data_IF_893942841419
#
_entry.id   IF_893942841419
#
_cell.length_a   1.000
_cell.length_b   1.000
_cell.length_c   1.000
_cell.angle_alpha   90.00
_cell.angle_beta   90.00
_cell.angle_gamma   90.00
#
_symmetry.space_group_name_H-M   'P 1'
#
loop_
_entity.id
_entity.type
_entity.pdbx_description
1 polymer ?
#
# COMPACT_ATOMS: atom_id res chain seq x y z
N UNK A 1 -11.04 -1.29 -24.02
CA UNK A 1 -10.04 -1.80 -23.07
C UNK A 1 -10.35 -3.71 -23.41
N UNK A 2 -9.48 -4.04 -24.21
CA UNK A 2 -9.61 -5.49 -24.51
C UNK A 2 -9.00 -7.00 -23.60
N UNK A 3 -9.16 -7.65 -24.32
CA UNK A 3 -8.52 -8.97 -23.33
C UNK A 3 -7.30 -8.86 -23.75
N UNK A 4 -6.35 -8.41 -24.51
CA UNK A 4 -4.82 -8.69 -24.12
C UNK A 4 -4.87 -7.50 -23.76
N UNK A 5 -5.23 -6.28 -23.50
CA UNK A 5 -5.10 -5.16 -22.34
C UNK A 5 -4.81 -5.49 -20.95
N UNK A 6 -6.07 -6.38 -20.35
CA UNK A 6 -5.89 -7.31 -19.70
C UNK A 6 -4.82 -8.35 -19.09
N UNK A 7 -4.54 -8.88 -20.22
CA UNK A 7 -2.99 -9.98 -19.91
C UNK A 7 -1.86 -9.00 -20.06
N UNK A 8 -1.72 -8.23 -20.27
CA UNK A 8 -0.58 -6.64 -19.95
C UNK A 8 -0.58 -6.33 -18.71
N UNK A 9 -1.94 -6.20 -18.55
CA UNK A 9 -1.81 -5.53 -16.90
C UNK A 9 -1.45 -6.61 -15.93
N UNK A 10 -2.19 -7.62 -16.10
CA UNK A 10 -1.47 -9.08 -15.23
C UNK A 10 -0.21 -9.23 -15.68
N UNK A 11 0.54 -9.50 -16.58
CA UNK A 11 2.00 -9.72 -16.89
C UNK A 11 2.94 -8.29 -15.61
N UNK A 12 1.91 -7.38 -16.38
CA UNK A 12 3.04 -5.99 -15.66
C UNK A 12 2.89 -5.96 -14.31
N UNK A 13 1.53 -6.01 -13.49
CA UNK A 13 1.61 -6.29 -11.90
C UNK A 13 2.10 -7.22 -11.10
N UNK A 14 2.24 -8.79 -12.00
CA UNK A 14 3.22 -9.45 -11.43
C UNK A 14 4.22 -9.14 -11.21
N UNK A 15 4.93 -8.78 -12.90
CA UNK A 15 6.37 -8.17 -12.93
C UNK A 15 6.96 -6.62 -13.32
N UNK A 16 6.78 -6.36 -12.42
CA UNK A 16 6.60 -4.52 -12.94
C UNK A 16 7.57 -3.92 -13.82
N UNK A 17 8.40 -5.15 -14.04
CA UNK A 17 9.95 -4.65 -14.69
C UNK A 17 10.25 -5.24 -15.73
N UNK A 18 8.94 -6.12 -16.27
CA UNK A 18 8.72 -7.05 -17.45
C UNK A 18 9.12 -6.14 -19.04
N UNK A 19 9.80 -6.22 -19.56
CA UNK A 19 10.40 -5.84 -21.09
C UNK A 19 9.01 -5.72 -21.85
N UNK A 20 8.79 -4.85 -22.92
CA UNK A 20 8.09 -4.72 -23.86
C UNK A 20 8.07 -6.18 -24.64
N UNK A 21 9.86 -6.34 -25.17
CA UNK A 21 10.07 -8.02 -25.86
C UNK A 21 9.41 -9.11 -24.95
N UNK A 22 9.46 -8.88 -23.80
CA UNK A 22 9.13 -10.20 -22.98
C UNK A 22 7.55 -10.35 -23.24
N UNK A 23 7.02 -8.69 -23.23
CA UNK A 23 5.57 -9.21 -23.23
C UNK A 23 5.43 -9.48 -24.71
N UNK A 24 5.71 -9.18 -25.54
CA UNK A 24 5.44 -9.50 -27.25
C UNK A 24 5.53 -10.67 -27.46
N UNK A 25 6.68 -11.66 -26.53
CA UNK A 25 6.86 -12.89 -27.02
C UNK A 25 5.59 -14.00 -25.83
N UNK A 26 5.63 -13.26 -24.44
CA UNK A 26 4.45 -14.00 -24.16
C UNK A 26 2.89 -13.73 -24.47
N UNK A 27 2.87 -13.27 -24.99
CA UNK A 27 0.83 -12.51 -25.92
C UNK A 27 1.51 -12.63 -27.21
N UNK A 28 2.56 -12.90 -28.16
CA UNK A 28 2.16 -13.43 -29.27
C UNK A 28 2.07 -12.14 -30.37
N UNK A 29 2.68 -10.83 -29.76
CA UNK A 29 2.62 -9.43 -30.41
C UNK A 29 3.80 -8.97 -30.84
N UNK A 30 3.55 -7.88 -32.02
CA UNK A 30 4.47 -7.27 -31.72
C UNK A 30 5.24 -6.06 -30.83
N UNK A 31 6.39 -6.30 -30.65
CA UNK A 31 7.10 -4.99 -29.77
C UNK A 31 6.35 -3.42 -30.02
N UNK A 32 6.17 -3.06 -31.33
CA UNK A 32 5.28 -1.67 -31.65
C UNK A 32 4.34 -1.96 -30.87
N UNK A 33 3.29 -3.11 -31.00
CA UNK A 33 1.86 -2.93 -31.06
C UNK A 33 2.08 -3.23 -29.46
N UNK A 34 2.47 -3.68 -28.53
CA UNK A 34 2.76 -3.99 -26.65
C UNK A 34 3.42 -2.33 -26.58
N UNK A 35 3.94 -1.74 -27.46
CA UNK A 35 4.96 -0.71 -26.84
C UNK A 35 3.28 0.48 -26.51
N UNK A 36 2.59 0.46 -28.00
CA UNK A 36 1.28 1.78 -28.41
C UNK A 36 0.29 0.69 -27.30
N UNK A 37 0.06 -0.73 -26.68
CA UNK A 37 -0.79 -0.71 -25.64
C UNK A 37 -0.55 0.16 -24.60
N UNK A 38 0.82 -0.16 -23.68
CA UNK A 38 1.19 0.19 -22.90
C UNK A 38 1.10 1.66 -22.75
N UNK A 39 1.87 2.16 -23.73
CA UNK A 39 1.42 4.17 -23.36
C UNK A 39 0.17 4.17 -23.04
N UNK A 40 -0.56 3.96 -24.22
CA UNK A 40 -2.49 3.93 -24.02
C UNK A 40 -3.01 3.86 -22.71
N UNK A 41 -2.54 2.47 -22.13
CA UNK A 41 -3.54 2.27 -20.44
C UNK A 41 -2.51 3.30 -19.88
N UNK A 42 -1.40 4.00 -19.90
CA UNK A 42 -0.51 5.04 -18.96
C UNK A 42 -1.15 5.80 -19.04
N UNK A 43 -1.49 6.76 -20.46
CA UNK A 43 -1.68 7.82 -20.58
C UNK A 43 -3.70 8.12 -20.35
N UNK A 44 -4.21 6.58 -20.35
CA UNK A 44 -5.67 6.70 -19.45
C UNK A 44 -5.66 6.55 -18.36
N UNK A 45 -4.32 6.54 -17.20
CA UNK A 45 -4.26 6.31 -16.17
C UNK A 45 -4.40 4.78 -15.11
N UNK A 46 -4.87 3.89 -16.42
CA UNK A 46 -5.14 2.31 -15.88
C UNK A 46 -3.81 2.39 -15.18
N UNK A 47 -2.20 2.61 -16.14
CA UNK A 47 -1.34 2.20 -15.31
C UNK A 47 -1.15 3.41 -14.60
N UNK A 48 -1.02 3.71 -13.00
CA UNK A 48 -0.64 4.28 -12.65
C UNK A 48 0.43 4.23 -12.43
N UNK A 49 1.67 4.00 -12.09
CA UNK A 49 3.05 3.79 -11.92
C UNK A 49 3.48 2.16 -12.16
N UNK A 50 4.36 2.50 -11.47
CA UNK A 50 5.37 1.20 -11.16
C UNK A 50 5.94 1.03 -9.63
N UNK A 51 5.84 0.22 -8.90
CA UNK A 51 6.48 0.46 -7.64
C UNK A 51 7.30 -1.24 -7.48
N UNK A 52 8.87 -0.52 -6.46
CA UNK A 52 9.08 -1.84 -5.84
C UNK A 52 8.26 -2.47 -4.98
N UNK A 53 8.65 -4.12 -4.83
CA UNK A 53 8.20 -4.57 -3.77
C UNK A 53 9.18 -5.34 -3.07
N UNK A 54 9.50 -4.43 -1.48
CA UNK A 54 10.16 -4.76 -0.60
C UNK A 54 10.40 -5.60 0.23
N UNK A 55 11.38 -6.37 0.66
CA UNK A 55 11.40 -7.57 1.57
C UNK A 55 11.61 -6.59 2.76
N UNK A 56 10.97 -6.12 3.39
CA UNK A 56 11.03 -5.42 4.61
C UNK A 56 11.74 -6.26 5.79
N UNK A 57 11.51 -7.48 5.99
CA UNK A 57 12.15 -8.31 7.13
C UNK A 57 13.58 -8.27 6.85
N UNK A 58 13.96 -8.06 5.55
CA UNK A 58 15.93 -8.08 4.96
C UNK A 58 16.21 -6.74 5.70
N UNK A 59 15.54 -5.70 6.03
CA UNK A 59 16.11 -4.82 6.50
C UNK A 59 15.63 -4.40 8.10
N UNK A 60 15.40 -5.26 8.43
CA UNK A 60 15.32 -5.40 10.35
C UNK A 60 13.88 -4.82 10.55
N UNK A 61 13.12 -4.78 9.49
CA UNK A 61 11.60 -4.16 9.99
C UNK A 61 10.61 -5.53 10.28
N UNK A 62 10.54 -6.43 11.29
CA UNK A 62 10.37 -7.58 11.23
C UNK A 62 9.07 -7.53 12.03
N UNK A 63 8.55 -6.82 12.68
CA UNK A 63 7.25 -6.41 13.29
C UNK A 63 6.35 -5.76 11.99
N UNK A 64 5.20 -7.09 11.68
CA UNK A 64 4.18 -6.15 11.20
C UNK A 64 2.49 -5.87 11.49
N UNK A 65 2.06 -4.84 11.58
CA UNK A 65 0.76 -5.06 12.80
C UNK A 65 -0.18 -4.00 11.10
N UNK A 66 -1.72 -4.24 12.26
CA UNK A 66 -2.81 -3.64 11.49
C UNK A 66 -3.14 -2.55 12.86
N UNK A 67 -3.19 -1.14 12.67
CA UNK A 67 -4.08 -0.48 13.64
C UNK A 67 -5.06 -0.15 13.29
N UNK A 68 -6.16 -0.71 14.20
CA UNK A 68 -7.76 0.14 14.08
C UNK A 68 -7.92 1.52 14.84
N UNK A 69 -7.99 2.07 14.41
CA UNK A 69 -8.74 3.42 15.11
C UNK A 69 -10.42 3.69 15.09
N UNK A 70 -10.98 3.75 16.18
CA UNK A 70 -12.40 4.44 16.07
C UNK A 70 -12.26 6.45 16.59
N UNK A 71 -12.40 6.76 15.92
CA UNK A 71 -12.97 8.29 15.33
C UNK A 71 -13.77 9.03 15.56
N UNK A 72 -13.69 10.34 15.96
CA UNK A 72 -15.26 10.98 15.94
C UNK A 72 -14.50 12.60 15.62
N UNK A 73 -15.04 12.51 14.09
CA UNK A 73 -14.47 13.82 13.38
C UNK A 73 -15.40 14.12 12.04
N UNK A 74 -15.75 15.05 11.96
CA UNK A 74 -16.36 15.40 10.35
C UNK A 74 -15.50 15.95 9.77
N UNK A 75 -14.18 15.87 9.94
CA UNK A 75 -12.73 16.78 8.98
C UNK A 75 -11.81 15.11 9.04
N UNK A 76 -12.25 14.18 8.23
CA UNK A 76 -11.43 13.21 7.97
C UNK A 76 -10.01 13.81 6.93
N UNK A 77 -10.08 14.81 6.17
CA UNK A 77 -8.66 15.03 5.44
C UNK A 77 -7.52 15.54 6.21
N UNK A 78 -8.28 16.59 7.22
CA UNK A 78 -7.10 16.96 8.20
C UNK A 78 -6.34 15.97 9.13
N UNK A 79 -7.20 14.88 9.70
CA UNK A 79 -6.72 13.59 10.27
C UNK A 79 -5.94 12.91 9.46
N UNK A 80 -6.03 12.26 8.14
CA UNK A 80 -5.27 12.18 7.03
C UNK A 80 -4.23 12.60 6.88
N UNK A 81 -4.05 13.90 6.92
CA UNK A 81 -2.73 14.40 7.03
C UNK A 81 -1.84 14.40 8.19
N UNK A 82 -2.31 14.60 9.03
CA UNK A 82 -1.75 14.54 10.36
C UNK A 82 -1.09 13.17 10.71
N UNK A 83 -1.85 12.17 10.60
CA UNK A 83 -1.38 10.25 10.48
C UNK A 83 -0.15 10.45 9.63
N UNK A 84 -0.64 10.69 8.16
CA UNK A 84 0.47 11.12 7.33
C UNK A 84 1.86 11.62 7.60
N UNK A 85 2.04 12.90 8.28
CA UNK A 85 2.70 13.31 8.79
C UNK A 85 3.70 12.78 9.96
N UNK A 86 2.95 11.76 10.32
CA UNK A 86 3.57 11.44 11.75
C UNK A 86 4.94 10.23 11.63
N UNK A 87 6.14 10.55 12.10
CA UNK A 87 7.57 10.25 12.17
C UNK A 87 7.59 9.65 13.70
N UNK A 88 7.72 8.45 13.47
CA UNK A 88 8.49 7.16 14.41
C UNK A 88 9.83 6.93 14.54
N UNK A 89 10.74 6.70 14.81
CA UNK A 89 11.61 5.76 14.82
C UNK A 89 11.53 4.91 14.28
N UNK A 90 12.18 4.23 13.37
CA UNK A 90 12.31 2.86 12.70
C UNK A 90 10.74 2.14 12.91
N UNK A 91 9.91 2.71 12.30
CA UNK A 91 8.53 2.88 11.70
C UNK A 91 8.41 2.91 10.66
N UNK A 92 7.74 2.27 9.53
CA UNK A 92 7.00 2.53 8.24
C UNK A 92 5.43 2.58 8.54
N UNK A 93 4.50 3.59 7.98
CA UNK A 93 2.84 3.21 7.32
C UNK A 93 3.38 2.95 6.19
N UNK A 94 2.92 1.72 5.77
CA UNK A 94 2.84 1.17 4.24
C UNK A 94 1.27 1.36 3.99
N UNK A 95 -0.04 1.62 4.67
CA UNK A 95 -1.16 1.70 4.27
C UNK A 95 -1.90 2.55 5.06
N UNK A 96 -2.62 3.44 4.71
CA UNK A 96 -3.82 4.08 5.52
C UNK A 96 -5.08 4.29 5.13
N UNK A 97 -6.29 3.73 5.38
CA UNK A 97 -7.72 3.49 4.51
C UNK A 97 -8.76 4.26 5.24
N UNK A 98 -9.56 5.36 5.08
CA UNK A 98 -10.53 5.43 5.78
C UNK A 98 -11.57 3.95 5.47
N UNK A 99 -12.67 3.50 6.30
CA UNK A 99 -13.46 2.30 6.26
C UNK A 99 -14.97 3.11 6.86
N UNK A 100 -15.53 1.65 6.67
CA UNK A 100 -17.10 2.04 6.73
C UNK A 100 -17.05 1.02 8.19
N UNK A 101 -17.82 0.97 9.04
CA UNK A 101 -17.96 0.39 10.52
C UNK A 101 -17.71 1.12 11.65
N UNK A 102 -17.13 0.39 12.74
CA UNK A 102 -16.90 0.81 14.13
C UNK A 102 -15.44 0.85 14.11
N UNK A 103 -14.61 0.34 13.44
CA UNK A 103 -13.52 1.06 13.04
C UNK A 103 -13.22 1.73 11.79
N UNK A 104 -13.29 2.95 12.09
CA UNK A 104 -13.31 3.95 10.73
C UNK A 104 -11.75 4.02 9.89
N UNK A 105 -10.96 3.95 10.37
CA UNK A 105 -9.52 3.98 10.20
C UNK A 105 -8.49 2.71 9.95
N UNK A 106 -7.98 2.35 9.09
CA UNK A 106 -7.21 1.05 9.45
C UNK A 106 -5.74 1.81 8.56
N UNK A 107 -4.57 1.10 9.41
CA UNK A 107 -3.21 1.57 9.44
C UNK A 107 -2.42 0.09 9.47
N UNK A 108 -1.92 -0.02 8.54
CA UNK A 108 -0.78 -1.15 8.60
C UNK A 108 0.39 -0.39 8.12
N UNK A 109 1.09 -1.12 9.42
CA UNK A 109 2.20 -0.59 9.78
C UNK A 109 3.58 -1.46 9.93
N UNK A 110 4.73 -1.06 9.45
CA UNK A 110 5.69 -1.88 9.72
C UNK A 110 7.31 -1.70 11.04
N UNK A 111 7.65 -2.29 11.50
CA UNK A 111 8.55 -1.70 12.65
C UNK A 111 9.54 -2.66 13.02
N UNK A 112 10.72 -2.41 13.14
CA UNK A 112 12.06 -3.32 13.80
C UNK A 112 11.81 -3.61 15.52
N UNK A 113 10.91 -3.19 15.70
CA UNK A 113 10.59 -3.69 17.24
C UNK A 113 9.28 -3.38 17.91
N UNK A 114 8.83 -4.48 18.53
CA UNK A 114 7.61 -4.12 19.24
C UNK A 114 7.21 -2.49 20.24
N UNK A 115 8.64 -2.26 20.37
CA UNK A 115 8.47 -0.67 21.12
C UNK A 115 8.19 0.74 20.11
N UNK A 116 7.97 0.55 18.96
CA UNK A 116 7.39 1.39 17.77
C UNK A 116 6.14 1.58 17.68
N UNK A 117 5.55 0.07 18.10
CA UNK A 117 3.89 0.01 17.92
C UNK A 117 3.81 0.88 19.28
N UNK A 118 4.18 0.97 20.30
CA UNK A 118 3.96 1.58 21.70
C UNK A 118 4.17 2.95 21.03
N UNK A 119 5.27 3.55 20.69
CA UNK A 119 5.62 4.66 20.22
C UNK A 119 4.29 5.37 18.93
N UNK A 120 4.01 4.88 18.01
CA UNK A 120 2.59 5.02 17.27
C UNK A 120 1.56 5.43 18.20
N UNK A 121 1.48 4.55 19.01
CA UNK A 121 -0.02 4.54 20.01
C UNK A 121 0.28 5.33 20.79
N UNK A 122 0.72 6.03 21.60
CA UNK A 122 1.43 7.17 22.41
C UNK A 122 0.74 8.07 21.75
N UNK A 123 1.64 8.52 20.20
CA UNK A 123 0.99 9.66 19.62
C UNK A 123 -0.13 10.04 18.80
N UNK A 124 -0.84 8.72 18.65
CA UNK A 124 -2.01 8.55 17.81
C UNK A 124 -3.05 8.85 19.27
N UNK A 125 -2.76 8.58 20.41
CA UNK A 125 -3.39 8.67 22.03
C UNK A 125 -3.65 10.36 22.14
N UNK A 126 -2.75 11.56 21.46
CA UNK A 126 -2.66 12.43 21.60
C UNK A 126 -2.97 13.52 20.81
N UNK A 127 -4.08 12.67 19.81
CA UNK A 127 -4.55 13.12 18.30
C UNK A 127 -6.44 13.13 19.20
N UNK A 128 -6.99 14.25 19.27
CA UNK A 128 -8.27 14.19 20.47
C UNK A 128 -9.57 13.30 19.65
N UNK A 129 -9.89 13.33 18.35
CA UNK A 129 -10.48 13.37 17.32
C UNK A 129 -10.49 11.22 17.52
N UNK A 130 -9.21 10.77 17.89
CA UNK A 130 -9.30 9.16 18.04
C UNK A 130 -9.99 8.30 19.20
N UNK A 131 -10.74 8.19 19.34
CA UNK A 131 -11.31 7.63 20.91
C UNK A 131 -11.27 5.97 20.98
N UNK A 132 -10.50 4.90 20.26
CA UNK A 132 -10.07 4.36 20.64
C UNK A 132 -9.07 3.62 19.21
N UNK A 133 -8.27 2.54 19.56
CA UNK A 133 -7.64 1.76 18.67
C UNK A 133 -7.52 0.52 19.85
N UNK A 134 -7.15 -0.08 18.10
CA UNK A 134 -6.71 -1.71 18.45
C UNK A 134 -5.53 -2.31 17.89
N UNK A 135 -4.71 -2.77 18.08
CA UNK A 135 -3.43 -3.28 17.98
C UNK A 135 -3.30 -4.80 17.13
N UNK A 136 -3.36 -5.46 15.81
CA UNK A 136 -3.15 -6.56 15.82
C UNK A 136 -1.88 -6.92 14.94
N UNK A 137 -1.08 -8.05 15.45
CA UNK A 137 0.21 -8.33 14.94
C UNK A 137 -0.52 -9.13 13.63
N UNK A 138 0.47 -9.24 12.51
CA UNK A 138 0.40 -9.50 11.39
C UNK A 138 1.15 -11.42 11.57
N UNK A 139 0.79 -12.39 11.97
CA UNK A 139 2.16 -13.58 12.02
C UNK A 139 2.20 -13.98 10.72
N UNK A 140 1.44 -14.43 9.42
CA UNK A 140 1.47 -14.71 8.47
C UNK A 140 0.48 -13.99 7.74
N UNK A 141 1.15 -13.90 6.18
CA UNK A 141 0.47 -13.75 5.13
C UNK A 141 0.38 -14.64 3.63
N UNK A 142 -0.87 -14.53 3.53
CA UNK A 142 -0.93 -15.67 2.47
C UNK A 142 -0.77 -14.81 1.22
N UNK A 143 -0.96 -13.98 0.99
CA UNK A 143 -0.32 -12.92 -0.43
C UNK A 143 0.65 -11.80 -0.18
N UNK A 144 1.46 -11.88 -0.57
CA UNK A 144 2.34 -10.40 -0.34
C UNK A 144 2.30 -9.33 -1.41
#
# INVERSE_FOLDING_TARGET
MDSLDMQIIKNIEKEGRISHEELSKRLNLSRPAIHNRVTKLEEQGIITGYKATIDWSKLGFNTCAIISLRVRTTDYDNLLERLKNLIIPDLVIEECHIVTGTWCILMKVRCSTPLGLKAIQDDLHKIECIKESSTSLILSSLYD
#
